data_IF_055756282400
#
_entry.id   IF_055756282400
#
_cell.length_a   1.000
_cell.length_b   1.000
_cell.length_c   1.000
_cell.angle_alpha   90.00
_cell.angle_beta   90.00
_cell.angle_gamma   90.00
#
_symmetry.space_group_name_H-M   'P 1'
#
loop_
_entity.id
_entity.type
_entity.pdbx_description
1 polymer ?
#
# COMPACT_ATOMS: atom_id res chain seq x y z
N UNK A 1 -26.17 17.18 -9.83
CA UNK A 1 -25.19 17.24 -10.00
C UNK A 1 -24.02 16.57 -10.10
N UNK A 2 -24.21 15.34 -9.38
CA UNK A 2 -22.92 14.65 -9.34
C UNK A 2 -22.16 14.40 -10.61
N UNK A 3 -22.87 13.54 -11.41
CA UNK A 3 -22.62 13.25 -12.49
C UNK A 3 -21.47 13.59 -14.13
N UNK A 4 -22.04 15.04 -13.85
CA UNK A 4 -22.12 16.29 -14.61
C UNK A 4 -20.59 16.19 -13.78
N UNK A 5 -20.15 16.83 -12.50
CA UNK A 5 -18.77 17.42 -11.95
C UNK A 5 -17.94 16.28 -11.96
N UNK A 6 -18.64 14.93 -11.82
CA UNK A 6 -17.85 13.22 -12.00
C UNK A 6 -16.84 13.80 -13.24
N UNK A 7 -17.82 14.04 -14.39
CA UNK A 7 -17.30 13.40 -15.68
C UNK A 7 -16.48 14.80 -16.34
N UNK A 8 -16.39 16.23 -15.48
CA UNK A 8 -15.42 17.04 -15.30
C UNK A 8 -14.15 16.77 -14.97
N UNK A 9 -14.13 16.21 -13.50
CA UNK A 9 -13.11 16.18 -12.77
C UNK A 9 -12.01 14.75 -13.64
N UNK A 10 -13.26 13.66 -14.38
CA UNK A 10 -12.38 12.90 -14.83
C UNK A 10 -11.74 13.53 -16.46
N UNK A 11 -12.47 14.04 -17.00
CA UNK A 11 -11.51 15.15 -18.51
C UNK A 11 -10.64 15.58 -17.51
N UNK A 12 -10.45 16.22 -16.54
CA UNK A 12 -9.44 17.21 -16.07
C UNK A 12 -8.28 16.39 -15.99
N UNK A 13 -8.52 15.02 -15.11
CA UNK A 13 -7.39 14.21 -14.82
C UNK A 13 -6.92 13.36 -15.79
N UNK A 14 -7.47 13.21 -16.86
CA UNK A 14 -7.53 12.32 -18.32
C UNK A 14 -6.25 13.56 -18.97
N UNK A 15 -6.28 14.70 -19.32
CA UNK A 15 -5.52 15.56 -19.79
C UNK A 15 -4.59 15.81 -18.97
N UNK A 16 -3.63 15.20 -17.41
CA UNK A 16 -2.79 15.66 -16.95
C UNK A 16 -1.48 14.71 -17.53
N UNK A 17 -0.49 15.30 -17.61
CA UNK A 17 0.51 15.13 -18.19
C UNK A 17 1.47 14.52 -17.30
N UNK A 18 2.75 13.54 -17.71
CA UNK A 18 3.87 13.06 -16.60
C UNK A 18 4.28 14.11 -15.67
N UNK A 19 4.67 15.63 -16.48
CA UNK A 19 4.62 16.38 -15.34
C UNK A 19 4.09 16.97 -14.20
N UNK A 20 2.58 17.16 -14.65
CA UNK A 20 1.34 17.47 -13.75
C UNK A 20 1.55 16.34 -12.80
N UNK A 21 1.32 15.10 -12.97
CA UNK A 21 1.23 13.97 -12.05
C UNK A 21 2.59 13.92 -11.20
N UNK A 22 3.83 14.64 -11.61
CA UNK A 22 5.16 14.83 -11.10
C UNK A 22 5.38 15.82 -10.51
N UNK A 23 4.03 16.58 -10.17
CA UNK A 23 4.35 17.76 -9.61
C UNK A 23 4.76 18.07 -8.21
N UNK A 24 4.23 17.13 -7.52
CA UNK A 24 4.76 16.94 -5.89
C UNK A 24 4.85 15.88 -5.79
N UNK A 25 5.19 15.59 -4.49
CA UNK A 25 5.39 14.11 -3.52
C UNK A 25 3.91 13.19 -3.65
N UNK A 26 3.06 14.16 -3.07
CA UNK A 26 1.47 13.93 -3.14
C UNK A 26 0.77 13.26 -4.37
N UNK A 27 1.31 13.94 -5.31
CA UNK A 27 0.93 13.49 -6.51
C UNK A 27 1.80 12.47 -7.53
N UNK A 28 2.89 12.43 -7.06
CA UNK A 28 3.49 11.47 -7.56
C UNK A 28 2.59 10.07 -6.68
N UNK A 29 2.90 10.08 -5.82
CA UNK A 29 2.10 9.02 -4.89
C UNK A 29 0.87 8.67 -5.42
N UNK A 30 -0.42 9.90 -5.39
CA UNK A 30 -1.23 9.30 -5.95
C UNK A 30 -0.92 8.72 -7.79
N UNK A 31 0.27 8.83 -8.65
CA UNK A 31 0.10 8.69 -9.85
C UNK A 31 0.62 6.96 -9.92
N UNK A 32 1.60 6.86 -8.96
CA UNK A 32 2.26 5.09 -8.37
C UNK A 32 1.11 4.15 -7.95
N UNK A 33 0.08 4.66 -7.69
CA UNK A 33 -1.04 3.55 -7.44
C UNK A 33 -2.08 3.75 -8.27
N UNK A 34 -2.04 4.53 -9.45
CA UNK A 34 -3.12 4.65 -10.66
C UNK A 34 -2.66 3.13 -11.46
N UNK A 35 -1.90 2.49 -11.48
CA UNK A 35 -1.83 0.83 -12.15
C UNK A 35 -2.00 -0.05 -11.46
N UNK A 36 -2.49 -0.01 -10.16
CA UNK A 36 -2.90 -0.90 -9.51
C UNK A 36 -4.92 -0.80 -10.12
N UNK A 37 -4.87 -0.18 -10.08
CA UNK A 37 -6.60 0.65 -11.02
C UNK A 37 -6.99 0.25 -12.32
N UNK A 38 -6.09 -0.32 -13.14
CA UNK A 38 -6.12 -1.35 -14.14
C UNK A 38 -7.00 -2.51 -14.17
N UNK A 39 -7.48 -2.55 -15.10
CA UNK A 39 -7.61 -4.73 -15.35
C UNK A 39 -7.03 -5.16 -15.85
N UNK A 40 -6.50 -6.35 -15.01
CA UNK A 40 -5.68 -7.01 -15.46
C UNK A 40 -6.31 -8.00 -16.84
N UNK A 41 -5.50 -8.18 -18.10
CA UNK A 41 -5.89 -8.51 -18.91
C UNK A 41 -5.01 -10.06 -19.33
N UNK A 42 -5.15 -10.69 -20.33
CA UNK A 42 -4.60 -11.89 -20.96
C UNK A 42 -3.08 -11.74 -20.79
N UNK A 43 -2.47 -12.12 -20.10
CA UNK A 43 -0.16 -11.94 -19.78
C UNK A 43 -0.14 -11.84 -18.27
N UNK A 44 -1.06 -11.28 -17.54
CA UNK A 44 -1.39 -11.44 -15.93
C UNK A 44 -1.11 -13.01 -15.29
N UNK A 45 -1.31 -13.26 -14.37
CA UNK A 45 -1.45 -14.56 -13.47
C UNK A 45 -3.10 -14.55 -13.07
N UNK A 46 -3.72 -15.58 -13.50
CA UNK A 46 -5.02 -15.54 -13.94
C UNK A 46 -5.79 -15.55 -12.48
N UNK A 47 -4.94 -15.25 -11.07
CA UNK A 47 -5.88 -14.46 -10.31
C UNK A 47 -5.78 -13.10 -9.79
N UNK A 48 -5.12 -12.31 -10.91
CA UNK A 48 -5.18 -10.85 -11.27
C UNK A 48 -6.49 -10.73 -11.66
N UNK A 49 -6.83 -11.33 -12.79
CA UNK A 49 -7.86 -10.79 -13.60
C UNK A 49 -9.00 -11.36 -13.41
N UNK A 50 -9.37 -11.38 -11.94
CA UNK A 50 -10.24 -12.04 -11.31
C UNK A 50 -10.93 -10.40 -10.48
N UNK A 51 -12.76 -10.10 -10.64
CA UNK A 51 -13.02 -9.39 -9.71
C UNK A 51 -12.42 -8.85 -8.43
N UNK A 52 -12.26 -9.71 -7.53
CA UNK A 52 -12.07 -10.10 -6.07
C UNK A 52 -10.52 -9.36 -6.21
N UNK A 53 -9.83 -9.73 -7.19
CA UNK A 53 -8.10 -8.95 -7.30
C UNK A 53 -8.51 -7.24 -7.41
N UNK A 54 -9.29 -7.52 -8.53
CA UNK A 54 -9.25 -5.65 -8.82
C UNK A 54 -10.01 -4.76 -7.31
N UNK A 55 -10.75 -5.29 -6.71
CA UNK A 55 -11.34 -5.11 -5.18
C UNK A 55 -10.23 -4.93 -4.69
N UNK A 56 -9.78 -5.98 -4.15
CA UNK A 56 -8.30 -6.15 -3.37
C UNK A 56 -7.33 -4.77 -3.59
N UNK A 57 -7.38 -4.39 -5.48
CA UNK A 57 -6.43 -3.23 -5.65
C UNK A 57 -6.91 -1.97 -5.28
N UNK A 58 -8.10 -2.19 -5.59
CA UNK A 58 -9.14 -0.46 -5.03
C UNK A 58 -8.87 -0.38 -3.96
N UNK A 59 -9.38 -1.77 -2.85
CA UNK A 59 -9.14 -1.61 -1.13
C UNK A 59 -8.01 -1.12 -0.97
N UNK A 60 -6.63 -1.60 -1.81
CA UNK A 60 -5.19 -1.16 -1.53
C UNK A 60 -4.81 0.61 -2.02
N UNK A 61 -5.23 0.66 -3.04
CA UNK A 61 -5.24 2.21 -2.81
C UNK A 61 -6.15 2.92 -2.61
N UNK A 62 -6.71 2.75 -1.77
CA UNK A 62 -7.68 3.84 -1.34
C UNK A 62 -7.13 3.56 0.52
N UNK A 63 -6.83 2.60 0.76
CA UNK A 63 -6.22 2.27 2.12
C UNK A 63 -4.88 3.38 2.15
N UNK A 64 -3.95 3.44 0.97
CA UNK A 64 -2.67 3.73 0.53
C UNK A 64 -3.15 5.23 0.48
N UNK A 65 -3.83 5.73 0.16
CA UNK A 65 -4.31 7.29 0.08
C UNK A 65 -5.26 7.47 1.44
N UNK A 66 -5.83 6.82 2.50
CA UNK A 66 -5.72 7.24 3.86
C UNK A 66 -4.90 7.24 4.67
N UNK A 67 -3.72 6.46 3.90
CA UNK A 67 -2.65 6.84 4.94
C UNK A 67 -1.42 8.11 4.64
N UNK A 68 -1.77 8.41 3.17
CA UNK A 68 -1.18 9.68 2.68
C UNK A 68 -2.24 10.76 3.56
N UNK A 69 -3.38 10.79 3.43
CA UNK A 69 -4.29 11.88 3.99
C UNK A 69 -3.85 12.36 5.37
N UNK A 70 -3.74 10.80 6.45
CA UNK A 70 -3.44 10.83 7.67
C UNK A 70 -2.63 11.77 7.82
N UNK A 71 -1.35 11.21 6.78
CA UNK A 71 0.26 11.96 7.38
C UNK A 71 0.09 13.37 6.85
N UNK A 72 -0.53 13.93 5.79
CA UNK A 72 -0.85 15.34 4.99
C UNK A 72 -1.80 16.32 6.42
N UNK A 73 -2.26 15.73 7.26
CA UNK A 73 -3.00 16.11 8.45
C UNK A 73 -2.59 16.32 9.48
N UNK A 74 -2.18 17.67 9.55
CA UNK A 74 -0.94 17.83 11.19
C UNK A 74 -1.88 17.30 12.09
N UNK A 75 -0.90 15.86 12.63
CA UNK A 75 -1.25 15.70 14.18
C UNK A 75 0.54 14.93 14.01
N UNK A 76 0.67 15.76 15.36
CA UNK A 76 1.64 15.68 16.55
C UNK A 76 1.12 14.42 17.38
N UNK A 77 1.77 13.35 17.66
CA UNK A 77 1.37 12.88 18.93
C UNK A 77 2.55 12.54 19.75
N UNK A 78 2.05 12.16 21.29
CA UNK A 78 2.78 11.95 22.35
C UNK A 78 3.51 10.75 22.79
N UNK A 79 4.70 10.18 23.57
CA UNK A 79 5.29 9.06 23.64
C UNK A 79 4.27 7.85 24.79
N UNK A 80 4.88 7.09 24.58
CA UNK A 80 5.12 5.73 25.51
C UNK A 80 6.01 4.39 25.15
N UNK A 81 6.21 3.73 25.92
CA UNK A 81 7.12 2.27 26.24
C UNK A 81 6.42 0.92 26.48
N UNK A 82 7.37 0.31 26.14
CA UNK A 82 7.14 -1.11 26.43
C UNK A 82 6.34 -2.43 25.24
N UNK A 83 7.01 -3.72 24.68
CA UNK A 83 7.93 -4.33 25.04
C UNK A 83 8.42 -5.85 24.04
N UNK A 84 9.55 -6.05 23.59
CA UNK A 84 9.75 -7.54 22.86
C UNK A 84 9.62 -8.87 23.37
N UNK A 85 9.26 -9.32 22.72
CA UNK A 85 9.18 -11.19 23.15
C UNK A 85 9.97 -11.79 20.97
N UNK A 86 11.00 -12.66 21.59
CA UNK A 86 11.76 -13.11 20.35
C UNK A 86 10.93 -14.13 19.22
N UNK A 87 11.20 -14.56 18.60
CA UNK A 87 10.91 -16.10 17.58
C UNK A 87 11.40 -17.34 17.88
N UNK A 88 10.78 -18.39 18.07
CA UNK A 88 12.12 -19.71 17.98
C UNK A 88 11.83 -20.22 16.62
N UNK A 89 12.96 -21.27 15.94
CA UNK A 89 13.45 -21.51 15.16
C UNK A 89 13.04 -22.87 14.33
N UNK A 90 12.45 -22.75 12.78
CA UNK A 90 11.78 -24.46 12.71
C UNK A 90 12.61 -24.93 11.27
N UNK A 91 12.25 -26.16 11.27
CA UNK A 91 13.51 -27.23 10.10
C UNK A 91 13.58 -26.88 8.45
N UNK A 92 14.14 -27.29 8.24
CA UNK A 92 13.89 -26.87 6.21
C UNK A 92 13.03 -27.89 5.94
N UNK A 93 11.99 -27.02 5.25
CA UNK A 93 11.16 -27.97 4.69
C UNK A 93 11.57 -27.99 2.94
N UNK A 94 10.75 -27.99 1.81
CA UNK A 94 11.55 -28.12 0.43
C UNK A 94 11.01 -26.28 0.47
N UNK A 95 12.11 -25.69 -0.70
CA UNK A 95 11.85 -24.52 -0.47
C UNK A 95 10.57 -23.87 -1.16
N UNK A 96 9.81 -23.16 -0.08
CA UNK A 96 8.54 -22.55 -0.45
C UNK A 96 8.61 -21.69 -1.00
N UNK A 97 8.38 -21.36 -2.57
CA UNK A 97 8.70 -19.97 -3.61
C UNK A 97 7.60 -19.19 -3.16
N UNK A 98 8.10 -17.77 -2.67
CA UNK A 98 7.53 -16.82 -2.68
C UNK A 98 6.81 -16.17 -3.91
N UNK A 99 6.16 -15.08 -3.92
CA UNK A 99 5.55 -14.59 -5.24
C UNK A 99 5.72 -12.94 -5.12
N UNK A 100 5.97 -12.13 -6.13
CA UNK A 100 5.89 -10.50 -6.39
C UNK A 100 4.49 -10.20 -7.07
N UNK A 101 4.22 -10.03 -6.40
CA UNK A 101 2.69 -9.24 -7.16
C UNK A 101 2.89 -8.65 -8.61
N UNK A 102 2.78 -8.81 -9.94
CA UNK A 102 3.80 -8.33 -11.05
C UNK A 102 3.07 -7.12 -11.85
N UNK A 103 3.33 -5.87 -10.63
CA UNK A 103 3.02 -4.77 -11.67
C UNK A 103 4.44 -4.19 -11.59
N UNK A 104 4.79 -4.28 -12.57
CA UNK A 104 6.53 -3.46 -12.60
C UNK A 104 6.30 -1.67 -13.05
N UNK A 105 4.94 -1.41 -13.58
CA UNK A 105 4.95 -0.36 -13.45
C UNK A 105 4.59 0.40 -12.03
N UNK A 106 3.93 -0.17 -11.43
CA UNK A 106 3.68 0.26 -10.05
C UNK A 106 4.95 0.60 -9.42
N UNK A 107 5.88 -0.72 -9.13
CA UNK A 107 7.18 -0.53 -8.65
C UNK A 107 8.43 0.87 -9.18
N UNK A 108 7.89 0.64 -10.65
CA UNK A 108 9.03 1.95 -11.35
C UNK A 108 8.55 3.05 -10.46
N UNK A 109 7.20 3.47 -10.71
CA UNK A 109 6.77 5.02 -10.50
C UNK A 109 7.13 5.18 -8.66
N UNK A 110 7.13 4.23 -7.69
CA UNK A 110 7.53 4.40 -6.58
C UNK A 110 9.09 4.59 -6.81
N UNK A 111 9.81 3.80 -7.22
CA UNK A 111 11.23 4.06 -7.33
C UNK A 111 11.51 4.92 -8.00
N UNK A 112 10.83 5.73 -8.78
CA UNK A 112 11.23 7.24 -9.30
C UNK A 112 10.64 7.97 -8.51
N UNK A 113 9.81 8.06 -7.96
CA UNK A 113 9.60 8.84 -6.97
C UNK A 113 10.37 8.57 -5.95
N UNK A 114 11.29 7.91 -5.04
CA UNK A 114 12.07 7.36 -4.21
C UNK A 114 13.34 8.52 -4.71
N UNK A 115 13.82 8.24 -5.85
CA UNK A 115 15.27 8.90 -6.79
C UNK A 115 14.69 10.47 -6.44
N UNK A 116 14.00 10.38 -6.76
CA UNK A 116 13.36 12.38 -7.10
C UNK A 116 13.17 12.95 -5.75
N UNK A 117 12.59 11.98 -4.59
CA UNK A 117 12.76 12.41 -2.90
C UNK A 117 13.97 12.90 -2.59
N UNK A 118 14.90 11.85 -2.71
CA UNK A 118 16.78 11.42 -2.36
C UNK A 118 17.21 12.51 -3.03
N UNK A 119 16.95 12.49 -4.29
CA UNK A 119 17.97 13.73 -4.79
C UNK A 119 17.43 15.21 -4.66
N UNK A 120 16.22 15.02 -4.72
CA UNK A 120 15.48 16.49 -4.22
C UNK A 120 15.82 17.02 -2.54
N UNK A 121 15.86 16.32 -2.09
CA UNK A 121 16.43 16.62 -0.08
C UNK A 121 17.35 16.61 0.07
N UNK A 122 18.57 15.70 -0.63
CA UNK A 122 19.73 16.06 -0.66
C UNK A 122 20.70 17.18 -1.51
N UNK A 123 19.74 17.38 -2.59
CA UNK A 123 20.01 19.30 -3.25
C UNK A 123 19.85 20.25 -2.01
N UNK A 124 18.63 20.22 -1.30
CA UNK A 124 17.93 20.73 -0.44
C UNK A 124 19.22 20.75 1.04
N UNK A 125 19.72 20.27 1.06
CA UNK A 125 20.71 19.83 1.84
C UNK A 125 19.89 19.48 3.79
N UNK A 126 18.88 18.87 3.37
CA UNK A 126 18.15 18.52 4.60
C UNK A 126 18.19 17.06 4.88
N UNK A 127 18.59 16.12 3.75
CA UNK A 127 18.53 14.93 4.28
C UNK A 127 20.05 14.81 5.41
N UNK A 128 20.02 14.17 6.43
CA UNK A 128 21.16 13.52 7.28
C UNK A 128 21.46 12.06 6.62
N UNK A 129 23.09 11.82 6.69
CA UNK A 129 23.36 10.49 6.14
C UNK A 129 22.28 8.96 6.09
N UNK A 130 21.77 8.83 7.59
CA UNK A 130 20.55 7.80 7.88
C UNK A 130 19.55 8.00 6.92
N UNK A 131 18.98 9.19 6.88
CA UNK A 131 17.88 9.30 5.92
C UNK A 131 18.19 9.08 4.34
N UNK A 132 19.36 9.51 3.90
CA UNK A 132 19.90 9.27 2.54
C UNK A 132 19.97 7.80 2.46
N UNK A 133 20.55 7.12 3.47
CA UNK A 133 20.91 5.71 3.30
C UNK A 133 19.69 4.51 2.91
N UNK A 134 18.46 5.25 3.85
CA UNK A 134 17.19 4.51 3.60
C UNK A 134 16.65 4.81 2.72
N UNK A 135 16.49 5.68 1.90
CA UNK A 135 15.98 6.55 0.17
C UNK A 135 16.80 5.27 -0.42
N UNK A 136 17.67 5.16 -0.52
CA UNK A 136 19.20 4.12 -1.27
C UNK A 136 18.58 2.71 -0.69
N UNK A 137 18.03 2.24 0.08
CA UNK A 137 17.79 0.89 0.25
C UNK A 137 16.31 0.76 -0.04
N UNK A 138 15.90 2.01 0.08
CA UNK A 138 14.20 1.51 -0.73
C UNK A 138 14.67 1.51 -2.54
N UNK A 139 15.22 2.66 -2.98
CA UNK A 139 15.83 2.39 -4.58
C UNK A 139 15.67 0.78 -4.98
N UNK A 140 16.36 0.33 -4.04
CA UNK A 140 17.55 -1.07 -4.22
C UNK A 140 16.61 -2.51 -4.08
N UNK A 141 15.30 -2.22 -2.71
CA UNK A 141 14.38 -3.00 -2.99
C UNK A 141 13.23 -2.89 -4.10
N UNK A 142 13.11 -1.79 -4.37
CA UNK A 142 12.01 -1.75 -5.29
C UNK A 142 12.53 -1.89 -6.96
N UNK A 143 14.15 -1.38 -7.20
CA UNK A 143 14.74 -2.15 -8.52
C UNK A 143 14.61 -3.72 -8.51
N UNK A 144 14.44 -4.22 -7.37
CA UNK A 144 14.41 -5.83 -7.25
C UNK A 144 13.17 -6.12 -7.61
N UNK A 145 11.97 -5.68 -6.97
CA UNK A 145 10.85 -5.44 -6.91
C UNK A 145 10.35 -5.79 -8.47
N UNK A 146 10.87 -4.51 -9.31
CA UNK A 146 10.91 -3.96 -10.80
C UNK A 146 11.39 -5.72 -11.50
N UNK A 147 12.49 -6.04 -11.35
CA UNK A 147 12.65 -6.84 -11.79
C UNK A 147 12.64 -8.35 -12.01
N UNK A 148 11.84 -8.70 -10.88
CA UNK A 148 11.36 -9.94 -10.36
C UNK A 148 9.81 -10.16 -10.67
N UNK A 149 9.15 -8.78 -10.96
CA UNK A 149 7.78 -8.90 -11.57
C UNK A 149 7.74 -8.82 -12.72
N UNK A 150 8.76 -8.19 -13.57
CA UNK A 150 9.20 -8.58 -15.25
C UNK A 150 9.26 -9.88 -15.13
N UNK A 151 10.19 -10.76 -14.84
CA UNK A 151 10.34 -12.08 -15.06
C UNK A 151 9.06 -12.89 -14.56
N UNK A 152 8.50 -12.83 -13.52
CA UNK A 152 7.41 -13.29 -13.51
C UNK A 152 6.27 -13.21 -14.50
N UNK A 153 5.96 -11.46 -14.97
CA UNK A 153 5.02 -11.49 -16.26
C UNK A 153 5.62 -12.20 -17.80
N UNK A 154 6.70 -12.39 -17.69
CA UNK A 154 7.67 -12.99 -19.28
C UNK A 154 7.71 -14.52 -18.39
N UNK A 155 6.81 -15.09 -17.58
CA UNK A 155 7.12 -16.59 -17.08
C UNK A 155 8.70 -17.21 -16.99
N UNK A 156 9.60 -16.72 -16.64
CA UNK A 156 10.96 -16.87 -16.45
C UNK A 156 11.09 -17.48 -15.00
N UNK A 157 12.03 -18.54 -14.92
CA UNK A 157 12.00 -18.91 -13.28
C UNK A 157 13.11 -18.31 -12.63
N UNK A 158 12.51 -17.37 -11.48
CA UNK A 158 13.52 -16.82 -10.61
C UNK A 158 14.62 -17.21 -10.06
N UNK A 159 15.64 -16.62 -10.01
CA UNK A 159 17.05 -17.24 -9.29
C UNK A 159 16.97 -17.78 -7.83
N UNK A 160 17.93 -18.34 -7.40
CA UNK A 160 17.56 -18.35 -6.05
C UNK A 160 17.87 -17.29 -4.61
N UNK A 161 18.50 -16.19 -5.57
CA UNK A 161 18.89 -15.01 -4.83
C UNK A 161 17.40 -14.17 -4.83
N UNK A 162 17.08 -14.57 -5.86
CA UNK A 162 15.34 -14.44 -6.17
C UNK A 162 14.38 -14.46 -5.12
N UNK A 163 14.52 -15.87 -4.96
CA UNK A 163 13.60 -16.21 -3.81
C UNK A 163 13.98 -15.74 -2.53
N UNK A 164 15.49 -15.89 -1.89
CA UNK A 164 16.30 -15.76 -0.73
C UNK A 164 15.65 -14.28 -0.48
N UNK A 165 15.56 -13.14 -1.44
CA UNK A 165 15.30 -11.84 -1.10
C UNK A 165 13.82 -11.96 -1.00
N UNK A 166 12.74 -13.05 -1.59
CA UNK A 166 11.54 -12.72 -1.46
C UNK A 166 11.04 -13.00 0.00
N UNK A 167 11.80 -14.72 0.13
CA UNK A 167 11.62 -14.95 1.88
C UNK A 167 12.20 -14.05 3.04
N UNK A 168 13.41 -13.31 2.67
CA UNK A 168 14.12 -12.26 3.79
C UNK A 168 13.15 -10.59 3.46
N UNK A 169 12.13 -10.49 2.48
CA UNK A 169 11.60 -9.40 1.78
C UNK A 169 11.11 -8.61 3.21
N UNK A 170 10.83 -8.81 4.62
CA UNK A 170 10.38 -8.21 6.04
C UNK A 170 11.93 -7.48 6.61
N UNK A 171 12.54 -8.83 6.33
CA UNK A 171 13.73 -8.54 6.68
C UNK A 171 15.21 -7.10 5.93
N UNK A 172 14.60 -7.13 4.93
CA UNK A 172 15.07 -6.58 3.74
C UNK A 172 14.21 -5.09 3.83
N UNK A 173 13.30 -4.91 4.30
CA UNK A 173 12.23 -3.48 4.51
C UNK A 173 12.78 -3.08 6.09
N UNK A 174 12.99 -3.89 6.68
CA UNK A 174 13.79 -3.04 7.90
C UNK A 174 15.14 -2.26 8.09
N UNK A 175 15.49 -2.36 6.55
CA UNK A 175 16.69 -1.59 6.85
C UNK A 175 15.92 0.05 6.41
N UNK A 176 14.69 0.27 6.16
CA UNK A 176 14.18 1.52 5.31
C UNK A 176 13.32 1.53 6.18
N UNK A 177 12.76 0.98 7.77
CA UNK A 177 12.16 1.60 8.51
C UNK A 177 12.28 1.88 10.10
N UNK A 178 13.92 1.18 10.41
CA UNK A 178 14.50 0.80 11.12
C UNK A 178 14.53 2.31 12.60
N UNK A 179 14.81 3.39 12.24
CA UNK A 179 14.16 4.76 13.16
C UNK A 179 12.58 4.65 12.89
N UNK A 180 11.97 4.11 12.22
CA UNK A 180 10.57 4.59 12.26
C UNK A 180 9.96 4.33 13.59
N UNK A 181 8.95 4.64 13.92
CA UNK A 181 8.24 4.77 15.05
C UNK A 181 7.17 3.67 15.00
N UNK A 182 7.42 2.37 16.15
CA UNK A 182 6.62 1.63 16.22
C UNK A 182 5.02 1.71 16.02
N UNK A 183 4.21 2.76 16.38
CA UNK A 183 3.12 3.78 16.26
C UNK A 183 2.81 4.00 14.89
N UNK A 184 3.74 4.53 14.30
CA UNK A 184 4.14 4.70 12.71
C UNK A 184 3.90 3.50 11.93
N UNK A 185 4.38 2.65 12.32
CA UNK A 185 3.95 1.29 12.09
C UNK A 185 2.38 0.66 12.27
N UNK A 186 1.89 1.41 12.25
CA UNK A 186 0.54 0.86 12.84
C UNK A 186 -0.41 1.37 11.24
N UNK A 187 -1.24 0.01 10.96
CA UNK A 187 -1.93 0.13 9.78
C UNK A 187 -3.08 0.73 10.36
N UNK A 188 -3.80 0.47 11.56
CA UNK A 188 -4.76 1.14 11.78
C UNK A 188 -5.35 2.59 12.44
N UNK A 189 -5.13 3.43 11.59
CA UNK A 189 -5.40 5.27 11.12
C UNK A 189 -6.98 5.40 10.69
N UNK A 190 -7.30 6.80 11.35
CA UNK A 190 -8.24 7.35 10.46
C UNK A 190 -7.76 8.61 10.08
N UNK A 191 -8.64 9.36 8.87
CA UNK A 191 -8.28 10.60 8.44
C UNK A 191 -9.91 11.47 8.02
N UNK A 192 -10.15 12.31 9.03
CA UNK A 192 -11.13 13.11 8.01
C UNK A 192 -11.09 13.94 7.03
N UNK A 193 -11.70 13.10 5.91
CA UNK A 193 -10.98 14.11 4.53
C UNK A 193 -12.47 15.24 4.01
N UNK A 194 -13.52 15.57 4.85
CA UNK A 194 -14.06 16.50 4.24
C UNK A 194 -15.13 16.71 5.60
N UNK A 195 -15.23 18.13 5.29
CA UNK A 195 -16.25 18.82 6.66
C UNK A 195 -17.65 18.93 5.95
N UNK A 196 -18.62 18.50 5.96
CA UNK A 196 -19.84 19.06 5.46
C UNK A 196 -20.74 19.58 6.66
N UNK A 197 -20.63 21.14 6.64
CA UNK A 197 -21.01 22.31 7.45
C UNK A 197 -23.09 22.00 7.64
N UNK A 198 -23.65 21.65 6.71
CA UNK A 198 -25.00 21.60 6.44
C UNK A 198 -25.88 20.50 7.44
N UNK A 199 -25.14 19.37 7.34
CA UNK A 199 -25.60 17.91 7.95
C UNK A 199 -24.55 18.06 9.50
N UNK A 200 -23.39 18.71 9.44
CA UNK A 200 -22.54 18.70 10.55
C UNK A 200 -22.31 17.40 10.58
N UNK A 201 -21.78 16.74 9.64
CA UNK A 201 -20.76 15.41 9.75
C UNK A 201 -19.59 15.58 8.93
N UNK A 202 -18.58 14.65 9.18
CA UNK A 202 -17.23 14.64 8.34
C UNK A 202 -17.76 13.52 8.11
N UNK A 203 -16.55 13.20 6.55
CA UNK A 203 -16.47 11.90 5.92
C UNK A 203 -14.99 11.38 6.71
N UNK A 204 -15.06 10.58 7.30
CA UNK A 204 -13.64 9.59 7.20
C UNK A 204 -13.31 8.59 6.55
N UNK A 205 -12.42 8.57 6.46
CA UNK A 205 -11.38 6.83 5.60
C UNK A 205 -10.85 6.58 6.40
N UNK A 206 -10.80 5.26 6.67
CA UNK A 206 -10.21 4.39 7.70
C UNK A 206 -9.22 3.25 7.10
N UNK A 207 -8.16 2.80 7.74
CA UNK A 207 -7.78 1.64 7.66
C UNK A 207 -7.58 1.06 8.88
N UNK A 208 -8.65 -0.32 8.49
CA UNK A 208 -8.30 -0.97 9.92
C UNK A 208 -7.12 -2.14 10.16
N UNK A 209 -7.28 -3.67 10.48
CA UNK A 209 -6.44 -4.64 10.97
C UNK A 209 -6.08 -5.13 9.37
N UNK A 210 -5.04 -5.14 8.77
CA UNK A 210 -4.78 -6.30 8.05
C UNK A 210 -5.49 -7.38 7.75
N UNK A 211 -5.99 -7.85 6.05
CA UNK A 211 -6.43 -8.89 6.61
C UNK A 211 -5.94 -10.09 5.81
N UNK A 212 -5.71 -11.62 6.17
CA UNK A 212 -5.01 -12.63 5.44
C UNK A 212 -5.54 -12.59 3.82
N UNK A 213 -4.84 -12.62 2.64
CA UNK A 213 -5.66 -13.44 1.34
C UNK A 213 -4.90 -14.50 1.31
N UNK A 214 -5.58 -15.37 0.69
CA UNK A 214 -4.85 -16.83 0.02
C UNK A 214 -4.78 -16.67 -1.89
N UNK A 215 -4.01 -17.20 -1.99
CA UNK A 215 -4.14 -17.24 -3.52
C UNK A 215 -3.24 -18.28 -4.00
N UNK A 216 -4.07 -19.07 -5.07
CA UNK A 216 -3.24 -19.99 -5.74
C UNK A 216 -2.96 -19.66 -7.19
N UNK A 217 -1.67 -19.88 -7.46
CA UNK A 217 -0.87 -19.12 -8.73
C UNK A 217 -0.07 -20.39 -9.08
N UNK A 218 -0.30 -20.39 -10.38
CA UNK A 218 1.09 -21.31 -11.23
C UNK A 218 2.27 -20.92 -11.50
N UNK A 219 3.29 -21.76 -11.53
CA UNK A 219 4.82 -21.61 -11.98
C UNK A 219 4.67 -22.20 -13.20
N UNK A 220 5.93 -21.36 -13.42
CA UNK A 220 6.38 -22.01 -15.07
C UNK A 220 6.62 -23.62 -15.78
N UNK A 221 6.68 -24.12 -14.29
CA UNK A 221 6.40 -25.88 -14.47
C UNK A 221 5.30 -26.30 -13.87
N UNK A 222 4.26 -25.93 -14.56
CA UNK A 222 2.50 -26.49 -13.88
C UNK A 222 2.52 -27.18 -12.62
N UNK A 223 3.19 -26.55 -11.48
CA UNK A 223 3.11 -26.65 -10.38
C UNK A 223 2.33 -25.61 -9.76
N UNK A 224 1.15 -25.64 -9.05
CA UNK A 224 0.19 -24.69 -8.79
C UNK A 224 0.74 -24.76 -6.98
N UNK A 225 0.67 -23.20 -6.54
CA UNK A 225 1.30 -22.99 -5.22
C UNK A 225 -0.04 -22.56 -4.53
N UNK A 226 0.06 -22.26 -3.73
CA UNK A 226 -0.59 -21.37 -2.95
C UNK A 226 0.11 -20.16 -1.90
N UNK A 227 -0.24 -19.29 -1.90
CA UNK A 227 0.49 -18.02 -1.28
C UNK A 227 -0.59 -17.69 -0.88
N UNK A 228 0.39 -16.94 0.84
CA UNK A 228 -0.60 -16.24 1.45
C UNK A 228 -0.15 -14.75 2.50
N UNK A 229 -0.30 -14.07 2.02
CA UNK A 229 0.05 -12.71 2.32
C UNK A 229 -1.06 -11.51 3.14
N UNK A 230 -0.87 -10.37 3.72
CA UNK A 230 -1.42 -9.54 4.44
C UNK A 230 -1.95 -8.45 3.24
N UNK A 231 -3.25 -8.22 2.90
CA UNK A 231 -4.05 -7.30 2.53
C UNK A 231 -4.51 -6.05 3.75
N UNK A 232 -4.68 -4.72 3.05
CA UNK A 232 -5.14 -4.21 3.91
C UNK A 232 -6.42 -4.14 4.24
N UNK A 233 -7.17 -3.71 4.82
CA UNK A 233 -8.62 -3.13 4.76
C UNK A 233 -9.19 -1.60 4.83
N UNK A 234 -10.13 -1.22 4.26
CA UNK A 234 -10.88 -0.09 4.54
C UNK A 234 -11.85 0.33 4.71
N UNK A 235 -12.02 1.79 4.83
CA UNK A 235 -13.76 1.47 5.36
C UNK A 235 -14.00 3.11 5.38
N UNK A 236 -15.18 3.35 4.73
CA UNK A 236 -15.49 5.02 4.23
C UNK A 236 -16.95 5.29 5.12
N UNK A 237 -17.31 6.26 6.13
CA UNK A 237 -18.40 6.37 6.10
C UNK A 237 -18.31 8.08 7.24
N UNK A 238 -19.47 8.28 7.09
CA UNK A 238 -20.04 9.81 8.03
C UNK A 238 -20.35 9.90 9.26
N UNK A 239 -19.12 10.52 9.89
CA UNK A 239 -19.67 10.74 11.43
C UNK A 239 -19.55 12.00 12.00
N UNK A 240 -20.54 12.19 12.92
CA UNK A 240 -21.07 13.30 13.88
C UNK A 240 -19.36 14.47 13.64
N UNK A 241 -19.60 16.05 13.11
CA UNK A 241 -18.40 16.73 13.47
C UNK A 241 -18.29 17.05 14.66
N UNK A 242 -18.99 17.02 15.79
CA UNK A 242 -18.88 17.04 17.54
C UNK A 242 -17.65 16.18 17.06
N UNK A 243 -17.76 14.61 17.08
CA UNK A 243 -17.23 13.78 17.75
C UNK A 243 -16.03 13.18 16.49
N UNK A 244 -15.08 14.26 16.12
CA UNK A 244 -14.24 13.66 15.10
C UNK A 244 -12.82 12.15 15.81
N UNK A 245 -12.53 11.41 15.03
CA UNK A 245 -12.08 10.41 15.46
C UNK A 245 -10.85 10.43 15.74
N UNK A 246 -10.13 10.01 16.48
CA UNK A 246 -8.34 10.05 16.98
C UNK A 246 -8.38 8.48 16.31
N UNK A 247 -7.21 8.31 15.98
CA UNK A 247 -6.73 6.65 15.99
C UNK A 247 -6.83 5.93 16.89
N UNK A 248 -6.88 6.04 18.54
CA UNK A 248 -7.35 5.78 19.52
C UNK A 248 -8.61 5.32 19.45
N UNK A 249 -9.98 6.26 19.47
CA UNK A 249 -10.78 5.78 19.23
C UNK A 249 -11.60 5.37 18.36
N UNK A 250 -10.99 5.29 16.87
CA UNK A 250 -10.79 4.32 15.61
C UNK A 250 -10.62 3.04 15.96
N UNK A 251 -9.19 2.45 16.87
CA UNK A 251 -9.20 1.29 17.45
C UNK A 251 -10.11 0.61 18.44
N UNK A 252 -10.77 1.53 19.12
CA UNK A 252 -11.22 0.97 19.89
C UNK A 252 -13.10 0.47 19.39
N UNK A 253 -13.33 1.73 18.35
CA UNK A 253 -14.61 1.45 17.53
C UNK A 253 -13.81 0.10 16.74
N UNK A 254 -13.18 -0.36 16.19
CA UNK A 254 -12.59 -1.38 15.29
C UNK A 254 -13.03 -2.54 16.23
N UNK A 255 -12.44 -2.72 17.34
CA UNK A 255 -12.96 -3.49 18.32
C UNK A 255 -14.28 -3.90 19.00
N UNK A 256 -15.24 -2.73 19.43
CA UNK A 256 -16.01 -3.58 19.79
C UNK A 256 -17.12 -2.91 18.72
N UNK A 257 -16.94 -1.95 17.39
CA UNK A 257 -18.49 -2.30 16.75
C UNK A 257 -17.73 -1.36 15.27
N UNK A 258 -16.96 -2.13 14.29
CA UNK A 258 -16.46 -1.40 13.53
C UNK A 258 -17.68 -1.11 12.31
N UNK A 259 -17.43 -0.04 11.94
CA UNK A 259 -18.19 0.34 10.62
C UNK A 259 -18.68 -1.06 9.64
N UNK A 260 -19.28 -0.91 8.90
CA UNK A 260 -19.57 -1.46 7.59
C UNK A 260 -18.98 -1.56 6.70
N UNK A 261 -17.86 -2.77 6.31
CA UNK A 261 -17.03 -2.82 5.15
C UNK A 261 -17.38 -2.26 3.93
N UNK A 262 -17.07 -1.75 2.64
CA UNK A 262 -17.10 -1.18 1.53
C UNK A 262 -17.99 -2.85 1.08
N UNK A 263 -18.58 -2.63 0.45
CA UNK A 263 -19.72 -3.43 -0.61
C UNK A 263 -18.90 -4.40 -1.37
N UNK A 264 -18.14 -4.06 -1.80
CA UNK A 264 -17.03 -4.79 -2.92
C UNK A 264 -16.30 -5.23 -2.10
N UNK A 265 -15.59 -5.12 -1.22
CA UNK A 265 -15.07 -6.23 -0.44
C UNK A 265 -15.43 -7.57 0.10
N UNK A 266 -16.57 -7.69 -0.13
CA UNK A 266 -17.28 -9.05 0.27
C UNK A 266 -17.00 -10.06 -0.53
N UNK A 267 -16.62 -10.00 -1.84
CA UNK A 267 -16.18 -10.87 -3.04
C UNK A 267 -14.90 -11.25 -2.73
N UNK A 268 -13.86 -10.91 -1.69
CA UNK A 268 -12.63 -11.41 -1.30
C UNK A 268 -12.62 -12.20 -0.62
N UNK A 269 -13.81 -12.13 0.72
CA UNK A 269 -13.86 -13.29 1.90
C UNK A 269 -14.78 -14.62 1.23
N UNK A 270 -15.39 -14.98 0.06
CA UNK A 270 -15.99 -15.88 -0.28
C UNK A 270 -14.89 -16.43 -1.15
#
# INVERSE_FOLDING_TARGET
NYSTQYAKLREEFDNFTAKDWNKNLYWSWLYALKPLLKEFLNGYPTFMQTKAWQDKELTTALASWTELRHDTILYAKQSYTMTEKGMPYTPPEKPVVGYVEPVPEFYNRLLALTRMTNKGLDEMGVLDSTAKYRLQNLERILERLVNISKKELENEELTRDDYDFIKNFGEELNSVIEDVDDKSKKTTIIADVHTDMNTKKVLEEGVGYVKLIVVAYKLPDNRILVGAGPVFSYYEFKHPMKDRLTDEKWREMLRTNPPNEMEWVRDIEE
#
